data_IF_330386090154
#
_entry.id   IF_330386090154
#
_cell.length_a   1.000
_cell.length_b   1.000
_cell.length_c   1.000
_cell.angle_alpha   90.00
_cell.angle_beta   90.00
_cell.angle_gamma   90.00
#
_symmetry.space_group_name_H-M   'P 1'
#
loop_
_entity.id
_entity.type
_entity.pdbx_description
1 polymer ?
#
# COMPACT_ATOMS: atom_id res chain seq x y z
N UNK A 1 -14.84 13.58 -24.00
CA UNK A 1 -13.15 13.25 -23.31
C UNK A 1 -13.18 12.28 -23.00
N UNK A 2 -11.98 11.69 -23.61
CA UNK A 2 -12.17 10.31 -24.12
C UNK A 2 -11.22 9.06 -22.89
N UNK A 3 -11.85 8.32 -22.58
CA UNK A 3 -11.39 7.89 -21.33
C UNK A 3 -9.87 7.13 -21.27
N UNK A 4 -9.80 6.95 -22.81
CA UNK A 4 -7.96 6.38 -23.32
C UNK A 4 -7.12 7.36 -22.73
N UNK A 5 -7.64 8.85 -22.49
CA UNK A 5 -6.27 10.01 -22.33
C UNK A 5 -6.29 10.29 -20.87
N UNK A 6 -7.38 10.11 -19.97
CA UNK A 6 -7.05 9.85 -18.36
C UNK A 6 -6.22 8.87 -17.95
N UNK A 7 -6.14 7.57 -18.45
CA UNK A 7 -5.43 6.58 -18.13
C UNK A 7 -3.95 6.70 -18.58
N UNK A 8 -4.20 7.02 -19.75
CA UNK A 8 -2.76 7.42 -20.58
C UNK A 8 -1.70 8.50 -19.98
N UNK A 9 -2.53 9.35 -19.27
CA UNK A 9 -1.17 10.58 -18.72
C UNK A 9 -0.71 9.79 -17.53
N UNK A 10 -1.74 8.80 -16.89
CA UNK A 10 -1.12 8.22 -15.37
C UNK A 10 -0.47 7.29 -15.74
N UNK A 11 -0.57 6.46 -16.83
CA UNK A 11 0.37 5.30 -17.79
C UNK A 11 1.80 5.54 -18.12
N UNK A 12 1.75 6.65 -18.47
CA UNK A 12 3.48 7.63 -19.24
C UNK A 12 3.83 7.43 -17.87
N UNK A 13 3.33 8.47 -17.22
CA UNK A 13 3.43 9.18 -16.12
C UNK A 13 4.29 8.17 -14.54
N UNK A 14 3.68 6.95 -14.66
CA UNK A 14 4.41 6.02 -13.44
C UNK A 14 5.25 5.13 -14.23
N UNK A 15 5.34 5.09 -15.59
CA UNK A 15 6.32 4.53 -16.57
C UNK A 15 7.51 5.67 -16.62
N UNK A 16 7.24 6.80 -16.40
CA UNK A 16 8.35 7.63 -16.38
C UNK A 16 9.55 7.85 -15.09
N UNK A 17 7.96 7.69 -14.17
CA UNK A 17 8.51 7.60 -12.51
C UNK A 17 9.64 5.86 -12.31
N UNK A 18 9.45 4.75 -12.72
CA UNK A 18 9.87 3.69 -12.82
C UNK A 18 11.10 4.08 -13.40
N UNK A 19 11.47 4.71 -14.45
CA UNK A 19 12.39 4.98 -15.82
C UNK A 19 13.50 5.78 -14.58
N UNK A 20 12.87 6.91 -14.27
CA UNK A 20 14.04 7.89 -13.27
C UNK A 20 14.36 7.52 -12.21
N UNK A 21 14.37 6.19 -11.60
CA UNK A 21 14.72 5.83 -10.02
C UNK A 21 15.28 4.67 -10.44
N UNK A 22 15.54 4.03 -11.71
CA UNK A 22 16.82 3.07 -11.99
C UNK A 22 17.98 3.06 -12.05
N UNK A 23 18.89 3.05 -10.93
CA UNK A 23 20.02 3.22 -11.09
C UNK A 23 20.85 1.90 -11.08
N UNK A 24 22.31 2.07 -11.48
CA UNK A 24 22.96 0.80 -11.85
C UNK A 24 23.24 -0.27 -10.40
N UNK A 25 23.13 -1.65 -10.24
CA UNK A 25 23.54 -2.32 -9.16
C UNK A 25 24.98 -1.42 -8.27
N UNK A 26 24.01 -1.16 -7.20
CA UNK A 26 25.61 -1.30 -5.75
C UNK A 26 26.07 -2.61 -5.75
N UNK A 27 27.19 -2.62 -6.21
CA UNK A 27 27.99 -3.74 -5.24
C UNK A 27 28.18 -3.34 -3.58
N UNK A 28 27.48 -4.54 -2.99
CA UNK A 28 28.07 -4.47 -1.97
C UNK A 28 29.14 -4.90 -0.95
N UNK A 29 30.22 -3.99 -1.21
CA UNK A 29 31.65 -4.44 -0.70
C UNK A 29 31.73 -4.16 0.67
N UNK A 30 31.68 -5.97 1.30
CA UNK A 30 32.59 -6.08 2.63
C UNK A 30 31.13 -5.48 4.06
N UNK A 31 30.35 -6.17 3.91
CA UNK A 31 29.84 -6.76 5.52
C UNK A 31 29.78 -7.86 5.55
N UNK A 32 30.07 -9.35 6.93
CA UNK A 32 30.13 -10.36 6.87
C UNK A 32 29.35 -11.01 6.69
N UNK A 33 29.93 -11.99 5.83
CA UNK A 33 28.78 -13.57 5.37
C UNK A 33 28.66 -14.32 7.15
N UNK A 34 28.17 -13.44 7.71
CA UNK A 34 27.43 -13.69 8.94
C UNK A 34 25.71 -14.01 8.69
N UNK A 35 25.26 -15.87 8.94
CA UNK A 35 24.15 -16.05 8.48
C UNK A 35 23.23 -15.26 9.84
N UNK A 36 22.36 -14.23 9.06
CA UNK A 36 21.31 -13.88 10.08
C UNK A 36 19.71 -14.61 10.63
N UNK A 37 19.68 -15.50 9.74
CA UNK A 37 18.75 -16.23 10.21
C UNK A 37 18.60 -17.63 9.00
N UNK A 38 17.74 -18.84 8.98
CA UNK A 38 17.56 -19.47 8.26
C UNK A 38 16.03 -19.71 7.98
N UNK A 39 15.44 -20.43 6.26
CA UNK A 39 14.29 -20.63 5.82
C UNK A 39 14.18 -22.07 5.96
N UNK A 40 13.45 -22.20 6.11
CA UNK A 40 12.81 -23.90 5.86
C UNK A 40 12.21 -24.04 4.73
N UNK A 41 11.50 -23.08 4.01
CA UNK A 41 11.05 -22.86 3.20
C UNK A 41 11.25 -21.91 1.91
N UNK A 42 10.85 -21.95 0.86
CA UNK A 42 11.07 -20.39 -0.22
C UNK A 42 9.80 -19.44 0.33
N UNK A 43 10.02 -18.45 0.19
CA UNK A 43 9.60 -17.29 0.14
C UNK A 43 9.77 -16.55 -1.14
N UNK A 44 8.75 -16.64 -2.05
CA UNK A 44 8.91 -16.54 -3.58
C UNK A 44 8.25 -15.03 -4.05
N UNK A 45 8.65 -14.70 -4.87
CA UNK A 45 7.53 -13.56 -5.51
C UNK A 45 7.20 -14.18 -6.82
N UNK A 46 5.41 -14.70 -6.31
CA UNK A 46 5.27 -15.40 -7.48
C UNK A 46 5.53 -15.12 -8.74
N UNK A 47 5.30 -15.60 -9.97
CA UNK A 47 5.52 -15.08 -11.49
C UNK A 47 3.65 -14.79 -11.36
N UNK A 48 2.61 -15.18 -11.04
CA UNK A 48 1.47 -15.04 -10.72
C UNK A 48 1.50 -13.47 -10.18
N UNK A 49 2.68 -13.17 -10.08
CA UNK A 49 2.18 -11.74 -9.30
C UNK A 49 2.24 -10.54 -10.39
N UNK A 50 2.78 -11.11 -11.75
CA UNK A 50 2.79 -10.30 -13.27
C UNK A 50 1.32 -10.49 -13.44
N UNK A 51 1.03 -11.06 -13.36
CA UNK A 51 -0.91 -11.77 -13.93
C UNK A 51 -2.04 -11.17 -13.05
N UNK A 52 -1.68 -11.64 -11.43
CA UNK A 52 -2.61 -11.18 -10.74
C UNK A 52 -2.18 -10.71 -9.26
N UNK A 53 -2.38 -9.37 -8.81
CA UNK A 53 -1.69 -8.53 -7.67
C UNK A 53 -2.43 -9.55 -6.39
N UNK A 54 -1.39 -10.11 -6.00
CA UNK A 54 -1.53 -11.13 -4.85
C UNK A 54 -0.69 -10.44 -3.68
N UNK A 55 -1.06 -10.75 -2.32
CA UNK A 55 -0.19 -10.79 -1.20
C UNK A 55 0.20 -12.11 -1.00
N UNK A 56 1.57 -12.01 -0.39
CA UNK A 56 2.65 -13.08 -0.51
C UNK A 56 2.86 -13.07 0.85
N UNK A 57 3.67 -13.92 1.58
CA UNK A 57 4.35 -14.42 2.78
C UNK A 57 5.22 -13.62 2.73
N UNK A 58 6.04 -13.49 1.89
CA UNK A 58 7.84 -12.69 2.06
C UNK A 58 7.27 -10.95 2.03
N UNK A 59 6.21 -10.79 1.26
CA UNK A 59 5.20 -9.26 1.63
C UNK A 59 5.20 -8.88 3.06
N UNK A 60 4.47 -9.64 3.66
CA UNK A 60 3.52 -9.57 5.16
C UNK A 60 5.33 -9.67 6.51
N UNK A 61 6.11 -10.80 5.58
CA UNK A 61 7.50 -10.47 6.62
C UNK A 61 8.25 -9.36 6.70
N UNK A 62 8.54 -8.69 5.20
CA UNK A 62 8.45 -6.91 5.22
C UNK A 62 8.08 -6.13 5.98
N UNK A 63 6.47 -6.33 5.76
CA UNK A 63 5.95 -5.25 6.39
C UNK A 63 5.79 -5.28 7.74
N UNK A 64 5.80 -6.66 8.37
CA UNK A 64 5.65 -6.98 10.08
C UNK A 64 7.16 -6.57 10.25
N UNK A 65 8.28 -6.93 9.36
CA UNK A 65 9.45 -6.12 10.06
C UNK A 65 10.13 -4.57 10.04
N UNK A 66 9.23 -3.90 8.87
CA UNK A 66 9.37 -2.54 9.15
C UNK A 66 8.27 -2.10 10.31
N UNK A 67 7.07 -2.66 10.75
CA UNK A 67 6.72 -2.34 11.84
C UNK A 67 7.35 -2.54 13.51
N UNK A 68 7.74 -3.55 13.37
CA UNK A 68 9.34 -4.00 14.67
C UNK A 68 9.74 -3.17 14.57
N UNK A 69 11.22 -3.03 13.76
CA UNK A 69 12.00 -2.40 13.62
C UNK A 69 11.78 -0.77 13.83
N UNK A 70 10.80 -0.10 13.56
CA UNK A 70 10.75 1.37 14.02
C UNK A 70 10.03 1.04 15.21
N UNK A 71 8.93 0.29 16.20
CA UNK A 71 8.87 -0.04 17.26
C UNK A 71 10.27 -0.23 18.16
N UNK A 72 10.78 -0.99 18.04
CA UNK A 72 12.19 -0.97 18.32
C UNK A 72 13.31 0.10 18.37
N UNK A 73 13.62 0.76 17.39
CA UNK A 73 13.95 1.72 17.53
C UNK A 73 13.88 3.05 18.52
N UNK A 74 12.60 3.33 18.66
CA UNK A 74 11.82 4.13 19.21
C UNK A 74 11.76 3.24 20.70
N UNK A 75 11.86 2.65 20.96
CA UNK A 75 11.69 1.88 21.95
C UNK A 75 9.92 2.26 22.90
N UNK A 76 10.44 2.35 24.05
CA UNK A 76 8.85 2.36 25.05
C UNK A 76 7.68 3.64 24.61
N UNK A 77 8.77 4.19 24.34
CA UNK A 77 8.02 5.83 24.68
C UNK A 77 7.85 6.18 22.74
N UNK A 78 7.60 5.67 21.91
CA UNK A 78 7.43 5.36 20.37
C UNK A 78 5.78 5.32 20.67
N UNK A 79 5.28 5.88 19.46
CA UNK A 79 3.95 5.85 19.20
C UNK A 79 3.69 4.49 18.56
N UNK A 80 2.36 3.97 18.79
CA UNK A 80 2.04 2.72 17.90
C UNK A 80 1.85 3.08 16.76
N UNK A 81 2.69 2.14 16.01
CA UNK A 81 2.73 2.28 14.58
C UNK A 81 1.68 0.62 13.96
N UNK A 82 0.54 1.57 13.56
CA UNK A 82 -0.69 1.03 13.36
C UNK A 82 -1.06 0.23 12.16
N UNK A 83 -0.24 0.38 11.15
CA UNK A 83 0.35 -0.14 9.91
C UNK A 83 1.97 -0.23 9.19
N UNK A 84 2.11 -0.80 8.25
CA UNK A 84 2.84 -0.70 7.10
C UNK A 84 2.51 -1.60 6.23
N UNK A 85 3.80 -0.77 5.15
CA UNK A 85 2.81 -0.78 3.66
C UNK A 85 4.21 -0.69 3.07
N UNK A 86 4.44 -1.53 1.93
CA UNK A 86 5.52 -1.53 1.28
C UNK A 86 4.73 -2.19 -0.82
N UNK A 87 5.13 -1.18 -1.85
CA UNK A 87 4.22 -1.47 -3.19
C UNK A 87 5.33 -3.07 -3.47
N UNK A 88 4.76 -4.41 -4.29
CA UNK A 88 5.39 -5.03 -4.72
C UNK A 88 6.95 -4.90 -5.87
N UNK A 89 7.00 -3.96 -6.56
CA UNK A 89 8.09 -3.44 -7.13
C UNK A 89 9.50 -2.87 -6.11
N UNK A 90 9.25 -2.69 -4.84
CA UNK A 90 9.94 -2.17 -4.38
C UNK A 90 10.91 -3.41 -4.25
N UNK A 91 10.56 -4.90 -3.98
CA UNK A 91 10.59 -6.26 -3.55
C UNK A 91 11.66 -6.95 -4.90
N UNK A 92 12.60 -7.22 -4.65
CA UNK A 92 13.66 -7.46 -6.35
C UNK A 92 14.23 -8.77 -6.37
N UNK A 93 13.69 -9.53 -5.16
CA UNK A 93 13.85 -10.33 -5.11
C UNK A 93 13.58 -11.81 -4.22
N UNK A 94 13.26 -13.04 -4.37
CA UNK A 94 12.40 -14.37 -3.39
C UNK A 94 14.12 -14.59 -2.42
N UNK A 95 13.49 -14.96 -1.60
CA UNK A 95 14.43 -15.43 -0.20
C UNK A 95 14.44 -17.22 -0.46
N UNK A 96 15.23 -18.07 -1.19
CA UNK A 96 15.52 -19.02 -0.95
C UNK A 96 15.54 -20.31 0.32
N UNK A 97 14.99 -21.20 0.44
CA UNK A 97 15.12 -22.23 1.64
C UNK A 97 16.79 -21.99 2.11
N UNK A 98 16.92 -22.20 3.07
CA UNK A 98 18.10 -22.61 3.82
C UNK A 98 18.73 -21.33 4.48
N UNK A 99 20.45 -21.25 4.96
CA UNK A 99 21.17 -20.28 5.75
C UNK A 99 21.12 -18.71 4.99
N UNK A 100 20.48 -17.76 5.24
CA UNK A 100 20.51 -16.21 4.96
C UNK A 100 21.44 -15.43 5.74
N UNK A 101 22.37 -15.07 5.02
CA UNK A 101 23.21 -14.03 5.18
C UNK A 101 22.44 -12.24 4.65
N UNK A 102 23.40 -11.23 5.12
CA UNK A 102 22.47 -9.86 4.90
C UNK A 102 23.36 -10.22 3.25
N UNK A 103 23.88 -10.58 2.23
CA UNK A 103 23.66 -10.10 0.90
C UNK A 103 22.41 -10.53 0.20
N UNK A 104 22.15 -11.74 1.09
CA UNK A 104 20.47 -12.78 0.17
C UNK A 104 19.40 -11.34 0.81
N UNK A 105 19.74 -10.98 2.16
CA UNK A 105 18.39 -10.02 2.66
C UNK A 105 18.52 -8.80 2.04
N UNK A 106 19.82 -7.79 1.58
CA UNK A 106 19.69 -7.13 1.24
C UNK A 106 19.44 -7.08 -0.56
N UNK A 107 19.78 -8.21 -1.35
CA UNK A 107 19.08 -8.54 -2.25
C UNK A 107 17.45 -8.33 -2.50
N UNK A 108 16.71 -8.95 -1.56
CA UNK A 108 15.69 -8.50 -1.35
C UNK A 108 15.23 -7.20 -1.21
N UNK A 109 15.84 -6.33 -0.80
CA UNK A 109 14.97 -4.84 -0.62
C UNK A 109 16.50 -3.59 -0.83
N UNK A 110 17.16 -3.93 -2.17
CA UNK A 110 18.49 -3.64 -2.81
C UNK A 110 17.98 -2.34 -3.24
N UNK A 111 17.11 -1.86 -3.65
CA UNK A 111 16.45 -0.24 -4.63
C UNK A 111 17.37 0.81 -3.40
N UNK A 112 17.45 1.63 -4.44
CA UNK A 112 17.92 3.10 -3.92
C UNK A 112 18.78 3.27 -2.72
N UNK A 113 18.88 4.76 -2.60
CA UNK A 113 20.14 5.20 -1.59
C UNK A 113 19.18 6.10 -0.89
N UNK A 114 19.95 6.21 0.69
CA UNK A 114 18.91 7.13 1.27
C UNK A 114 19.55 8.57 1.43
N UNK A 115 19.34 9.47 2.24
CA UNK A 115 19.41 11.15 1.85
C UNK A 115 20.95 11.18 2.48
N UNK A 116 21.38 10.04 3.40
CA UNK A 116 22.48 9.53 3.57
C UNK A 116 23.84 9.65 2.53
N UNK A 117 23.20 9.00 1.48
CA UNK A 117 24.34 8.55 0.25
C UNK A 117 24.46 6.95 0.66
N UNK A 118 23.76 6.15 1.42
CA UNK A 118 24.04 4.75 1.68
C UNK A 118 22.83 4.20 1.09
N UNK A 119 23.28 2.63 0.90
CA UNK A 119 22.53 1.97 0.44
C UNK A 119 21.06 1.51 0.88
N UNK A 120 20.18 1.35 -0.03
CA UNK A 120 18.66 1.21 0.50
C UNK A 120 17.84 2.55 0.90
N UNK A 121 16.15 2.38 1.00
CA UNK A 121 15.54 3.65 0.99
C UNK A 121 15.71 3.42 2.61
N UNK A 122 15.15 4.26 2.79
CA UNK A 122 15.10 4.59 4.68
C UNK A 122 13.91 4.34 4.91
N UNK A 123 13.12 3.99 6.15
CA UNK A 123 11.89 3.85 6.51
C UNK A 123 11.38 5.39 6.93
N UNK A 124 10.45 5.79 6.57
CA UNK A 124 9.47 6.64 7.32
C UNK A 124 8.69 6.46 7.71
N UNK A 125 8.00 7.35 9.17
CA UNK A 125 6.84 7.36 9.72
C UNK A 125 5.82 8.73 9.91
N UNK A 126 4.57 8.41 9.34
CA UNK A 126 3.72 9.66 9.01
C UNK A 126 1.95 9.06 9.51
N UNK A 127 1.49 10.09 9.66
CA UNK A 127 0.15 9.99 10.21
C UNK A 127 -1.09 9.88 8.81
N UNK A 128 -1.80 9.03 8.66
CA UNK A 128 -3.00 9.27 7.49
C UNK A 128 -4.29 8.82 8.19
N UNK A 129 -5.38 9.85 7.64
CA UNK A 129 -6.51 9.71 8.59
C UNK A 129 -6.92 8.46 7.59
N UNK A 130 -8.17 7.75 8.55
CA UNK A 130 -8.56 6.53 7.93
C UNK A 130 -9.28 6.67 6.11
N UNK A 131 -9.72 7.77 6.07
CA UNK A 131 -10.54 7.70 4.56
C UNK A 131 -9.05 7.81 3.79
N UNK A 132 -7.99 8.67 4.27
CA UNK A 132 -6.62 8.66 3.22
C UNK A 132 -5.87 7.15 2.95
N UNK A 133 -5.87 6.59 4.41
CA UNK A 133 -5.85 5.17 4.51
C UNK A 133 -6.72 4.15 3.22
N UNK A 134 -7.73 4.23 3.50
CA UNK A 134 -8.69 3.86 2.18
C UNK A 134 -8.52 4.10 0.68
N UNK A 135 -8.21 5.31 0.40
CA UNK A 135 -7.96 6.27 -0.62
C UNK A 135 -5.90 5.61 -1.34
N UNK A 136 -5.22 4.98 -0.03
CA UNK A 136 -4.43 4.25 -0.52
C UNK A 136 -4.76 2.95 -0.80
N UNK A 137 -5.93 2.14 -0.27
CA UNK A 137 -6.09 0.58 -0.17
C UNK A 137 -6.41 0.51 -1.77
N UNK A 138 -7.44 1.63 -2.10
CA UNK A 138 -7.63 1.46 -3.71
C UNK A 138 -7.07 0.98 -4.39
N UNK A 139 -5.45 1.50 -4.39
CA UNK A 139 -4.82 1.05 -5.51
C UNK A 139 -4.21 -0.06 -5.71
N UNK A 140 -4.67 -1.12 -4.26
CA UNK A 140 -4.71 -2.46 -5.11
C UNK A 140 -5.29 -3.25 -5.73
N UNK A 141 -6.49 -2.66 -5.92
CA UNK A 141 -8.16 -2.91 -6.81
C UNK A 141 -8.10 -2.04 -7.87
N UNK A 142 -7.79 -0.81 -8.11
CA UNK A 142 -7.72 0.19 -9.29
C UNK A 142 -7.01 0.22 -9.79
N UNK A 143 -5.82 0.17 -9.32
CA UNK A 143 -4.04 0.09 -10.18
C UNK A 143 -3.89 -0.71 -10.42
N UNK A 144 -3.35 -1.61 -9.08
CA UNK A 144 -2.74 -3.32 -9.23
C UNK A 144 -2.69 -3.67 -10.18
N UNK A 145 -4.66 -4.23 -10.89
CA UNK A 145 -4.51 -4.72 -11.62
C UNK A 145 -4.36 -4.78 -13.46
N UNK A 146 -4.00 -3.30 -13.30
CA UNK A 146 -3.27 -3.05 -14.86
C UNK A 146 -1.56 -2.61 -15.02
N UNK A 147 -0.67 -2.98 -13.13
CA UNK A 147 0.21 -2.06 -12.69
C UNK A 147 0.75 -3.38 -11.63
N UNK A 148 1.01 -4.29 -11.74
CA UNK A 148 1.17 -5.10 -10.39
C UNK A 148 2.46 -4.72 -9.64
N UNK A 149 3.19 -3.99 -9.99
CA UNK A 149 4.32 -3.33 -9.48
C UNK A 149 3.79 -2.35 -8.33
N UNK A 150 2.69 -2.44 -8.47
CA UNK A 150 1.43 -1.52 -7.06
C UNK A 150 0.92 -2.09 -6.32
N UNK A 151 1.21 -3.68 -6.63
CA UNK A 151 0.17 -4.45 -5.42
C UNK A 151 0.74 -3.88 -4.41
N UNK A 152 -0.19 -3.99 -3.31
CA UNK A 152 0.63 -3.52 -1.68
C UNK A 152 0.36 -4.75 -0.91
N UNK A 153 2.02 -4.76 -0.48
CA UNK A 153 2.07 -5.69 0.92
C UNK A 153 2.01 -5.05 1.90
N UNK A 154 1.11 -5.20 3.02
CA UNK A 154 0.65 -4.99 3.91
C UNK A 154 1.10 -6.01 5.03
N UNK A 155 0.91 -4.87 6.61
CA UNK A 155 0.74 -5.71 8.38
C UNK A 155 -0.42 -4.72 8.94
N UNK A 156 -0.87 -4.75 9.24
CA UNK A 156 -1.32 -4.10 10.49
C UNK A 156 -3.03 -3.86 10.06
N UNK A 157 -3.10 -4.25 8.58
CA UNK A 157 -4.88 -3.48 7.81
C UNK A 157 -5.53 -4.77 7.60
N UNK A 158 -6.35 -5.23 8.05
CA UNK A 158 -7.63 -6.11 7.20
C UNK A 158 -8.57 -5.30 6.15
N UNK A 159 -9.01 -5.80 5.03
CA UNK A 159 -10.10 -5.39 4.09
C UNK A 159 -10.48 -6.59 3.45
N UNK A 160 -11.84 -5.71 2.58
CA UNK A 160 -12.65 -6.62 2.03
C UNK A 160 -12.35 -5.79 0.83
N UNK A 161 -12.86 -6.23 -0.28
CA UNK A 161 -12.82 -5.56 -1.83
C UNK A 161 -13.77 -6.36 -2.48
N UNK A 162 -14.21 -5.63 -3.90
CA UNK A 162 -15.31 -5.90 -4.72
C UNK A 162 -15.50 -5.28 -6.00
N UNK A 163 -14.71 -6.00 -7.16
CA UNK A 163 -14.81 -6.09 -8.35
C UNK A 163 -15.54 -4.98 -9.08
N UNK A 164 -16.38 -5.87 -8.87
CA UNK A 164 -17.91 -5.17 -9.28
C UNK A 164 -18.37 -4.11 -9.03
N UNK A 165 -18.03 -3.35 -7.90
CA UNK A 165 -17.96 -1.74 -7.59
C UNK A 165 -16.86 -0.77 -8.26
N UNK A 166 -17.36 0.41 -8.25
CA UNK A 166 -17.32 1.46 -8.87
C UNK A 166 -15.27 1.44 -8.44
N UNK A 167 -14.50 1.90 -9.48
CA UNK A 167 -12.72 1.74 -9.52
C UNK A 167 -12.67 2.92 -8.68
N UNK A 168 -11.81 2.98 -7.58
CA UNK A 168 -11.27 3.74 -6.75
C UNK A 168 -12.71 3.84 -5.41
N UNK A 169 -13.60 2.89 -5.27
CA UNK A 169 -14.21 2.70 -4.16
C UNK A 169 -15.03 1.56 -4.37
N UNK A 170 -13.77 0.53 -4.68
CA UNK A 170 -13.81 -1.05 -4.71
C UNK A 170 -13.79 -1.53 -2.85
N UNK A 171 -13.41 -0.84 -2.09
CA UNK A 171 -12.90 -1.19 -0.53
C UNK A 171 -13.82 -0.96 0.00
N UNK A 172 -13.73 -1.56 1.17
CA UNK A 172 -14.94 -1.47 2.14
C UNK A 172 -14.07 -2.51 3.57
N UNK A 173 -15.47 -2.43 4.77
CA UNK A 173 -15.24 -3.35 6.07
C UNK A 173 -13.01 -3.02 5.95
N UNK A 174 -12.98 -2.02 6.54
CA UNK A 174 -11.07 -2.12 6.76
C UNK A 174 -11.19 -2.06 7.85
N UNK A 175 -10.41 -2.64 8.90
CA UNK A 175 -9.96 -3.17 9.68
C UNK A 175 -8.74 -2.61 10.29
N UNK A 176 -8.47 -1.82 11.61
CA UNK A 176 -6.30 -1.50 11.16
C UNK A 176 -6.29 -2.48 13.19
N UNK A 177 -5.28 -2.25 12.84
CA UNK A 177 -4.41 -3.02 13.86
C UNK A 177 -4.12 -2.09 15.49
N UNK A 178 -4.79 -2.36 16.41
CA UNK A 178 -4.35 -1.87 17.88
C UNK A 178 -3.18 -2.15 18.71
N UNK A 179 -3.21 -1.35 19.59
CA UNK A 179 -1.63 -1.89 20.58
C UNK A 179 -1.92 -2.98 21.07
N UNK A 180 -2.81 -3.50 21.50
CA UNK A 180 -3.01 -4.54 22.04
C UNK A 180 -3.36 -6.00 21.30
N UNK A 181 -3.38 -5.71 20.03
CA UNK A 181 -2.72 -6.86 18.85
C UNK A 181 -3.92 -6.85 17.81
N UNK A 182 -5.36 -6.56 18.72
CA UNK A 182 -6.79 -6.87 17.95
C UNK A 182 -6.97 -5.89 16.74
N UNK A 183 -7.80 -6.10 15.51
CA UNK A 183 -8.43 -5.36 14.62
C UNK A 183 -9.69 -4.68 15.24
N UNK A 184 -9.84 -3.10 15.02
CA UNK A 184 -10.68 -2.47 14.76
C UNK A 184 -11.59 -2.05 13.69
N UNK A 185 -12.53 -1.38 13.56
CA UNK A 185 -13.71 -0.58 11.88
C UNK A 185 -12.73 0.22 11.71
N UNK A 186 -12.01 0.50 10.95
CA UNK A 186 -10.95 1.92 10.43
C UNK A 186 -11.88 3.40 10.80
N UNK A 187 -11.86 4.06 12.00
CA UNK A 187 -13.04 5.33 11.73
C UNK A 187 -11.79 6.47 10.69
N UNK A 188 -13.00 6.63 10.10
CA UNK A 188 -12.85 7.72 8.71
C UNK A 188 -11.56 9.07 9.00
N UNK A 189 -11.84 9.74 10.08
CA UNK A 189 -11.03 10.64 10.57
C UNK A 189 -10.05 10.56 11.87
N UNK A 190 -10.10 10.02 12.40
CA UNK A 190 -9.04 9.28 13.09
C UNK A 190 -7.71 9.51 12.89
N UNK A 191 -6.59 9.61 13.26
CA UNK A 191 -5.30 9.34 12.76
C UNK A 191 -4.52 8.16 13.39
N UNK A 192 -4.08 7.46 12.06
CA UNK A 192 -3.13 6.28 12.09
C UNK A 192 -1.71 6.68 12.03
N UNK A 193 -1.12 5.86 12.15
CA UNK A 193 0.44 5.74 12.24
C UNK A 193 0.62 5.06 11.41
N UNK A 194 1.19 5.25 10.37
CA UNK A 194 1.86 4.18 8.98
C UNK A 194 3.35 4.20 8.89
N UNK A 195 3.79 3.30 8.68
CA UNK A 195 5.48 3.02 7.87
C UNK A 195 5.13 2.73 6.54
N UNK A 196 6.29 3.54 5.94
CA UNK A 196 7.02 2.75 4.97
C UNK A 196 8.02 3.46 4.19
N UNK A 197 8.97 3.10 2.97
CA UNK A 197 10.13 3.13 2.39
C UNK A 197 9.62 4.88 2.08
N UNK A 198 10.81 5.40 2.69
CA UNK A 198 10.90 7.07 1.75
C UNK A 198 10.09 7.30 0.20
N UNK A 199 10.44 6.33 -0.60
CA UNK A 199 10.47 6.27 -1.83
C UNK A 199 8.98 6.22 -1.79
N UNK A 200 7.99 5.10 -1.38
CA UNK A 200 6.92 4.83 -1.36
C UNK A 200 6.13 6.44 -0.79
N UNK A 201 7.07 6.80 -0.14
CA UNK A 201 5.99 7.94 1.19
C UNK A 201 6.14 9.21 -0.43
N UNK A 202 7.07 9.47 -0.98
CA UNK A 202 7.29 10.32 -2.05
C UNK A 202 6.27 10.36 -3.05
N UNK A 203 6.62 9.09 -3.43
CA UNK A 203 5.36 8.48 -5.12
C UNK A 203 3.93 8.86 -4.43
N UNK A 204 3.54 8.34 -3.31
CA UNK A 204 2.34 8.56 -3.14
C UNK A 204 1.51 9.67 -3.29
N UNK A 205 2.35 10.67 -2.56
CA UNK A 205 2.65 12.63 -2.73
C UNK A 205 2.62 12.93 -4.04
N UNK A 206 3.23 12.54 -4.90
CA UNK A 206 3.08 12.60 -6.23
C UNK A 206 2.09 12.29 -7.13
N UNK A 207 1.44 11.61 -6.58
CA UNK A 207 0.12 10.83 -7.21
C UNK A 207 -1.17 11.54 -7.24
N UNK A 208 -1.38 12.26 -6.12
CA UNK A 208 -2.13 12.95 -5.51
C UNK A 208 -2.39 14.06 -6.73
N UNK A 209 -1.23 14.73 -7.30
CA UNK A 209 -1.73 15.99 -8.40
C UNK A 209 -1.77 15.39 -9.42
N UNK A 210 -1.68 14.15 -9.78
CA UNK A 210 -1.86 13.41 -11.00
C UNK A 210 -3.21 13.11 -11.43
N UNK A 211 -3.74 12.61 -9.94
CA UNK A 211 -5.05 11.88 -10.26
C UNK A 211 -6.35 12.79 -9.76
N UNK A 212 -5.92 13.84 -10.07
CA UNK A 212 -7.17 14.65 -9.83
C UNK A 212 -7.76 14.46 -8.23
N UNK A 213 -6.63 14.64 -7.34
CA UNK A 213 -7.18 14.36 -5.95
C UNK A 213 -8.26 13.09 -5.56
N UNK A 214 -8.12 12.14 -6.54
CA UNK A 214 -9.03 10.77 -6.55
C UNK A 214 -8.22 10.27 -5.10
N UNK A 215 -6.65 10.27 -5.86
CA UNK A 215 -6.13 9.39 -4.55
C UNK A 215 -5.76 10.75 -3.33
N UNK A 216 -6.25 10.73 -2.83
CA UNK A 216 -5.95 11.67 -1.93
C UNK A 216 -5.29 11.26 0.01
N UNK A 217 -3.96 11.42 -0.41
CA UNK A 217 -3.09 10.91 1.18
C UNK A 217 -2.11 11.91 1.27
N UNK A 218 -2.70 12.38 2.12
CA UNK A 218 -1.48 13.99 2.46
C UNK A 218 -0.94 13.39 4.12
N UNK A 219 0.51 13.15 4.15
CA UNK A 219 1.04 12.42 4.96
C UNK A 219 1.24 13.58 6.42
N UNK A 220 1.05 13.68 7.68
CA UNK A 220 1.16 14.68 8.42
C UNK A 220 1.59 13.88 9.52
N UNK A 221 2.27 15.01 10.32
CA UNK A 221 2.83 14.83 11.71
C UNK A 221 1.57 14.50 13.01
N UNK A 222 2.24 13.93 14.19
CA UNK A 222 0.89 13.45 15.21
C UNK A 222 0.10 14.41 15.39
N UNK A 223 0.29 15.85 15.25
CA UNK A 223 -0.71 16.61 15.39
C UNK A 223 -1.69 17.05 14.40
N UNK A 224 -1.90 16.03 13.36
CA UNK A 224 -2.53 16.47 11.89
C UNK A 224 -2.20 17.26 10.84
N UNK A 225 -1.10 17.94 11.26
CA UNK A 225 -0.59 18.69 10.30
C UNK A 225 0.50 18.34 9.15
N UNK A 226 -0.11 18.81 8.32
CA UNK A 226 0.91 18.14 6.71
C UNK A 226 2.45 18.39 6.98
N UNK A 227 3.05 17.25 6.17
CA UNK A 227 4.18 17.09 6.42
C UNK A 227 4.90 17.13 4.62
N UNK A 228 5.09 18.18 3.91
CA UNK A 228 5.90 18.70 2.58
C UNK A 228 7.38 18.05 2.61
N UNK A 229 8.00 17.87 3.76
CA UNK A 229 9.71 17.59 3.66
C UNK A 229 9.86 16.15 4.42
N UNK A 230 9.45 14.80 3.56
CA UNK A 230 9.23 13.24 4.37
C UNK A 230 10.83 13.33 5.14
N UNK A 231 12.17 14.28 4.83
CA UNK A 231 13.25 13.70 5.83
C UNK A 231 12.87 14.24 6.89
N UNK A 232 12.01 14.64 7.47
CA UNK A 232 11.37 15.07 9.02
C UNK A 232 10.84 14.00 9.28
N UNK A 233 10.16 12.87 8.19
CA UNK A 233 9.79 11.72 8.73
C UNK A 233 10.46 10.18 8.89
N UNK A 234 11.79 10.55 8.67
CA UNK A 234 13.01 9.66 8.56
C UNK A 234 12.80 8.96 10.30
N UNK A 235 12.67 7.57 10.18
CA UNK A 235 13.07 6.58 11.12
C UNK A 235 14.51 6.92 11.79
N UNK A 236 14.69 7.33 13.31
CA UNK A 236 16.00 7.16 13.29
C UNK A 236 16.35 6.10 14.26
N UNK A 237 17.48 5.00 13.47
CA UNK A 237 17.60 3.84 13.93
C UNK A 237 18.68 3.90 15.48
N UNK A 238 19.23 4.86 15.64
CA UNK A 238 19.73 4.95 16.65
C UNK A 238 19.86 6.43 17.19
N UNK A 239 18.37 6.53 18.21
CA UNK A 239 18.65 8.13 19.08
C UNK A 239 19.94 8.49 20.08
N UNK A 240 21.08 7.48 20.66
CA UNK A 240 22.11 8.11 21.49
C UNK A 240 23.15 9.02 20.42
N UNK A 241 23.03 8.43 19.08
CA UNK A 241 24.20 9.56 17.65
C UNK A 241 23.47 11.32 17.48
N UNK A 242 24.30 11.84 17.18
CA UNK A 242 23.61 12.84 16.79
C UNK A 242 23.27 13.30 15.49
N UNK A 243 21.98 13.53 15.05
CA UNK A 243 21.21 13.52 13.88
C UNK A 243 20.34 12.22 13.34
N UNK A 244 20.02 12.05 12.54
CA UNK A 244 18.97 10.93 12.29
C UNK A 244 19.99 9.81 11.67
N UNK A 245 19.86 8.63 12.15
CA UNK A 245 20.59 7.44 11.11
C UNK A 245 19.56 6.55 10.95
N UNK A 246 19.48 6.54 9.33
CA UNK A 246 18.30 6.26 8.69
C UNK A 246 18.13 4.43 8.72
N UNK A 247 17.25 4.30 9.70
CA UNK A 247 16.74 3.16 9.13
C UNK A 247 16.61 2.43 8.02
N UNK A 248 17.41 1.73 7.48
CA UNK A 248 17.15 1.50 5.81
C UNK A 248 16.14 0.02 6.27
N UNK A 249 15.14 -0.41 5.18
CA UNK A 249 14.19 -1.48 4.98
C UNK A 249 15.00 -2.62 4.89
N UNK A 250 15.95 -3.10 4.10
CA UNK A 250 17.07 -4.17 4.36
C UNK A 250 17.30 -4.30 5.50
N UNK A 251 17.86 -3.54 6.45
CA UNK A 251 18.52 -3.54 7.80
C UNK A 251 16.89 -4.01 8.88
N UNK A 252 15.97 -3.11 8.57
CA UNK A 252 14.76 -3.71 9.21
C UNK A 252 14.57 -5.24 9.12
N UNK A 253 14.08 -5.76 8.05
CA UNK A 253 14.18 -7.22 7.44
C UNK A 253 15.12 -7.93 8.13
N UNK A 254 16.89 -8.04 7.92
CA UNK A 254 17.76 -7.79 8.45
C UNK A 254 17.60 -8.27 10.42
N UNK A 255 17.40 -7.56 10.86
CA UNK A 255 17.03 -7.05 12.36
C UNK A 255 15.79 -8.24 12.68
N UNK A 256 14.85 -7.97 12.13
CA UNK A 256 13.49 -9.07 12.66
C UNK A 256 13.77 -9.92 12.52
N UNK A 257 14.52 -10.79 11.33
CA UNK A 257 14.73 -11.84 10.96
C UNK A 257 15.84 -12.48 12.70
N UNK A 258 17.39 -11.86 12.48
CA UNK A 258 18.19 -12.02 13.51
C UNK A 258 17.13 -12.02 14.69
N UNK A 259 15.57 -11.92 14.95
CA UNK A 259 15.34 -11.36 16.37
C UNK A 259 14.19 -12.09 16.64
N UNK A 260 14.07 -13.70 15.57
CA UNK A 260 13.25 -14.23 15.80
C UNK A 260 13.85 -15.60 16.57
N UNK A 261 12.77 -16.60 17.09
CA UNK A 261 13.50 -17.99 17.86
C UNK A 261 14.21 -18.79 17.02
N UNK A 262 14.68 -19.36 17.57
CA UNK A 262 15.96 -20.73 16.99
C UNK A 262 14.62 -21.26 17.49
N UNK A 263 13.98 -22.47 16.36
CA UNK A 263 13.27 -23.57 16.94
C UNK A 263 13.46 -24.97 16.65
N UNK A 264 14.84 -24.64 15.96
CA UNK A 264 15.41 -26.48 15.74
C UNK A 264 16.28 -26.42 17.39
N UNK A 265 17.41 -25.31 17.72
CA UNK A 265 18.27 -24.89 18.58
C UNK A 265 19.94 -25.47 17.99
N UNK A 266 19.76 -24.85 16.54
CA UNK A 266 21.32 -25.30 16.28
C UNK A 266 21.94 -24.35 16.28
N UNK A 267 21.30 -22.81 16.66
CA UNK A 267 21.89 -21.54 16.74
C UNK A 267 21.92 -20.47 16.35
N UNK A 268 20.93 -20.49 15.12
CA UNK A 268 20.36 -19.57 13.98
C UNK A 268 18.87 -19.38 14.49
N UNK A 269 18.43 -18.08 13.91
CA UNK A 269 17.22 -17.52 14.21
C UNK A 269 16.60 -18.04 12.96
N UNK A 270 14.90 -19.13 13.15
CA UNK A 270 14.33 -19.11 12.37
C UNK A 270 13.55 -18.27 11.49
N UNK A 271 13.24 -18.23 10.06
CA UNK A 271 11.76 -17.28 9.54
C UNK A 271 10.69 -18.26 10.40
N UNK A 272 9.75 -17.73 10.98
CA UNK A 272 8.41 -17.80 10.71
C UNK A 272 7.60 -18.90 10.15
N UNK A 273 6.73 -19.81 10.44
CA UNK A 273 6.35 -20.59 9.46
C UNK A 273 4.63 -19.50 9.18
N UNK A 274 4.64 -18.80 9.36
CA UNK A 274 3.21 -18.06 9.60
C UNK A 274 3.60 -17.07 8.21
N UNK A 275 4.63 -16.89 7.53
CA UNK A 275 5.25 -16.74 6.45
C UNK A 275 4.76 -17.41 5.30
N UNK A 276 4.90 -18.72 5.41
CA UNK A 276 4.80 -20.27 4.19
C UNK A 276 3.78 -19.50 3.05
N UNK A 277 2.61 -18.78 3.72
CA UNK A 277 1.53 -18.37 3.10
C UNK A 277 1.50 -16.48 3.06
N UNK A 278 0.07 -15.93 2.48
CA UNK A 278 -0.17 -14.65 2.99
C UNK A 278 -1.03 -14.75 4.23
N UNK A 279 -1.33 -13.54 4.36
CA UNK A 279 -1.87 -13.27 5.84
C UNK A 279 -3.32 -13.37 5.34
N UNK A 280 -3.97 -13.21 4.34
CA UNK A 280 -5.15 -13.29 3.91
C UNK A 280 -5.34 -11.69 4.00
N UNK A 281 -4.75 -10.83 4.24
CA UNK A 281 -5.14 -9.50 4.99
C UNK A 281 -6.14 -8.35 3.66
N UNK A 282 -6.21 -9.31 2.67
CA UNK A 282 -7.44 -8.50 1.76
C UNK A 282 -8.16 -9.71 1.02
N UNK A 283 -9.49 -9.22 1.22
CA UNK A 283 -10.46 -10.43 0.74
C UNK A 283 -11.42 -10.14 -0.04
N UNK A 284 -11.02 -10.79 -1.46
CA UNK A 284 -12.31 -10.61 -2.50
C UNK A 284 -13.61 -10.89 -2.27
N UNK A 285 -14.74 -10.13 -2.41
CA UNK A 285 -16.12 -10.94 -2.63
C UNK A 285 -16.82 -10.40 -3.68
N UNK A 286 -16.77 -11.27 -4.32
CA UNK A 286 -17.91 -11.59 -5.73
C UNK A 286 -19.09 -11.31 -5.18
N UNK A 287 -19.65 -10.47 -5.27
CA UNK A 287 -21.35 -10.27 -4.92
C UNK A 287 -21.30 -8.66 -5.86
N UNK A 288 -23.04 -9.44 -6.69
CA UNK A 288 -23.53 -8.09 -7.14
C UNK A 288 -24.80 -7.66 -6.59
N UNK A 289 -24.86 -8.34 -4.98
CA UNK A 289 -26.03 -7.36 -3.82
C UNK A 289 -26.15 -5.71 -4.51
N UNK A 290 -27.12 -5.49 -4.17
CA UNK A 290 -27.34 -4.03 -4.41
C UNK A 290 -26.33 -3.12 -2.89
N UNK A 291 -26.89 -4.46 -1.51
CA UNK A 291 -26.35 -3.96 -0.06
C UNK A 291 -24.39 -4.00 -0.55
N UNK A 292 -24.32 -4.62 -1.05
CA UNK A 292 -22.81 -5.18 -1.26
C UNK A 292 -22.06 -4.52 -2.23
N UNK A 293 -22.68 -3.90 -3.35
CA UNK A 293 -22.12 -2.94 -4.16
C UNK A 293 -22.27 -1.64 -3.59
N UNK A 294 -22.70 -1.15 -2.90
CA UNK A 294 -23.12 0.21 -1.85
C UNK A 294 -22.60 0.39 -0.53
N UNK A 295 -21.68 -0.87 -0.07
CA UNK A 295 -21.33 -0.49 1.43
C UNK A 295 -20.31 -0.13 1.45
N UNK A 296 -20.02 0.87 2.43
CA UNK A 296 -19.33 1.96 2.50
C UNK A 296 -18.98 3.16 1.51
N UNK A 297 -20.40 3.30 0.26
CA UNK A 297 -19.80 3.92 -0.72
C UNK A 297 -19.30 5.26 -0.60
N UNK A 298 -18.26 5.67 -1.11
CA UNK A 298 -18.03 7.25 -1.03
C UNK A 298 -18.55 8.07 -1.91
N UNK A 299 -18.29 9.31 -1.48
CA UNK A 299 -18.79 10.31 -2.39
C UNK A 299 -18.29 10.15 -3.65
N UNK A 300 -17.46 9.41 -4.11
CA UNK A 300 -16.87 9.18 -5.65
C UNK A 300 -18.33 8.48 -6.28
N UNK A 301 -18.63 6.89 -5.90
CA UNK A 301 -19.99 6.28 -6.31
C UNK A 301 -21.22 7.10 -6.03
N UNK A 302 -21.43 8.10 -4.93
CA UNK A 302 -23.12 8.68 -4.64
C UNK A 302 -22.39 9.69 -5.60
N UNK A 303 -21.47 10.53 -5.91
CA UNK A 303 -21.34 11.55 -7.06
C UNK A 303 -21.68 10.97 -8.64
N UNK A 304 -20.92 9.69 -8.99
CA UNK A 304 -21.20 8.84 -10.31
C UNK A 304 -23.05 8.88 -10.18
N UNK A 305 -23.43 8.23 -9.75
CA UNK A 305 -24.80 8.09 -9.53
C UNK A 305 -25.96 9.18 -9.63
N UNK A 306 -25.74 10.43 -8.95
CA UNK A 306 -26.20 11.46 -8.92
C UNK A 306 -26.05 12.20 -10.82
N UNK A 307 -25.11 12.02 -10.85
CA UNK A 307 -24.80 12.56 -12.46
C UNK A 307 -25.63 11.47 -13.40
N UNK A 308 -25.61 10.13 -13.43
CA UNK A 308 -26.21 9.21 -13.85
C UNK A 308 -28.05 9.68 -14.50
N UNK A 309 -27.83 10.04 -12.82
CA UNK A 309 -29.46 10.39 -12.57
C UNK A 309 -30.13 11.67 -13.03
N UNK A 310 -29.33 12.64 -12.95
CA UNK A 310 -29.85 13.52 -13.54
C UNK A 310 -29.75 14.10 -15.08
N UNK A 311 -29.03 12.79 -15.83
CA UNK A 311 -28.53 12.60 -17.30
C UNK A 311 -29.82 11.69 -18.12
N UNK A 312 -30.00 10.58 -16.98
CA UNK A 312 -31.89 10.10 -17.22
C UNK A 312 -33.23 11.07 -17.53
N UNK A 313 -33.19 12.00 -16.22
CA UNK A 313 -33.55 12.86 -16.09
C UNK A 313 -33.77 13.89 -17.20
N UNK A 314 -32.62 14.52 -17.73
CA UNK A 314 -32.64 15.20 -18.67
C UNK A 314 -33.06 14.64 -19.86
N UNK A 315 -32.54 13.35 -20.32
CA UNK A 315 -33.19 12.56 -21.68
C UNK A 315 -34.57 12.21 -21.43
N UNK A 316 -34.98 12.44 -20.45
CA UNK A 316 -36.58 11.61 -20.26
C UNK A 316 -37.57 13.36 -20.89
N UNK A 317 -37.16 14.24 -20.17
CA UNK A 317 -37.54 15.86 -20.53
C UNK A 317 -37.26 16.15 -21.97
N UNK A 318 -36.49 15.87 -22.41
CA UNK A 318 -36.22 15.96 -24.10
C UNK A 318 -36.94 15.10 -24.80
N UNK A 319 -36.93 13.57 -24.42
CA UNK A 319 -37.74 12.84 -25.27
C UNK A 319 -39.28 13.23 -24.91
N UNK A 320 -39.85 13.75 -23.75
CA UNK A 320 -41.49 14.78 -23.60
C UNK A 320 -42.04 15.58 -24.63
N UNK A 321 -40.33 16.76 -24.81
CA UNK A 321 -40.54 17.48 -25.55
C UNK A 321 -40.47 17.35 -27.29
N UNK A 322 -39.93 15.97 -27.44
CA UNK A 322 -40.16 15.55 -28.71
C UNK A 322 -40.71 14.46 -28.95
N UNK A 323 -41.65 14.18 -28.31
CA UNK A 323 -43.01 13.45 -28.61
C UNK A 323 -43.98 14.69 -28.38
N UNK A 324 -43.89 14.25 -30.26
CA UNK A 324 -45.77 14.89 -30.83
C UNK A 324 -46.84 14.96 -29.78
N UNK A 325 -47.11 16.04 -29.30
CA UNK A 325 -48.72 15.72 -29.16
C UNK A 325 -49.65 15.06 -30.31
N UNK A 326 -50.12 14.24 -29.59
CA UNK A 326 -51.17 13.70 -29.92
C UNK A 326 -52.28 14.52 -30.55
N UNK A 327 -53.10 15.47 -30.76
CA UNK A 327 -54.19 16.76 -30.91
C UNK A 327 -55.28 15.04 -30.95
N UNK A 328 -55.89 15.27 -29.54
CA UNK A 328 -57.16 14.51 -29.39
C UNK A 328 -57.89 14.89 -30.74
N UNK A 329 -58.21 14.32 -31.76
CA UNK A 329 -59.20 14.96 -32.77
C UNK A 329 -60.32 14.56 -31.96
N UNK A 330 -61.00 15.23 -31.59
CA UNK A 330 -62.37 15.67 -30.72
C UNK A 330 -63.15 15.40 -32.11
N UNK A 331 -64.41 14.50 -32.30
CA UNK A 331 -64.84 14.30 -33.38
C UNK A 331 -66.27 14.76 -32.43
N UNK A 332 -66.58 16.21 -33.32
CA UNK A 332 -67.41 16.49 -33.38
C UNK A 332 -68.60 15.46 -33.84
N UNK A 333 -69.94 15.13 -33.27
CA UNK A 333 -71.17 15.08 -33.44
C UNK A 333 -71.90 15.85 -34.64
#
# INVERSE_FOLDING_TARGET
>A
MNRKYLFAGLILFLGLVSSAFFMPPYSAASEDNQIVAESAFNLEIPETTEENPVETGLGNLIADAFRHAVQEAEGPNGDYVHAAVIPQGEIQSALAAGPLDTSHIFQVLSLGQGLDQTAGYPLVTFYLTGREIKSCLEIQTSIAPDYPEYSLQISGIKFKYNMGRLRFDRVYDIEISTPDGKFEPIESYKLYRVCTTYYTATMVSTLREKTYKILSAIPKNSDGIPIEDFSTALVDADQSRTGVQELKGWKALAGFMAAQEDVDGNGTPDVPDKYIKSAGSYTEIDSAHPGDLLRDATNITWGAYFIVAVFAITCGLLARRLIPKREKRKRRR
#
